data_IF_682589566693
#
_entry.id   IF_682589566693
#
_cell.length_a   1.000
_cell.length_b   1.000
_cell.length_c   1.000
_cell.angle_alpha   90.00
_cell.angle_beta   90.00
_cell.angle_gamma   90.00
#
_symmetry.space_group_name_H-M   'P 1'
#
loop_
_entity.id
_entity.type
_entity.pdbx_description
1 polymer ?
2 polymer ?
3 non-polymer ?
4 non-polymer ?
5 non-polymer ?
6 non-polymer ?
7 non-polymer ?
8 water ?
#
# COMPACT_ATOMS: atom_id res chain seq x y z
N UNK A 2 -40.16 17.77 4.96
CA UNK A 2 -39.20 17.07 5.85
C UNK A 2 -37.84 16.87 5.23
N UNK A 3 -36.79 16.97 6.06
CA UNK A 3 -35.42 16.82 5.62
C UNK A 3 -34.79 15.61 6.30
N UNK A 4 -33.59 15.27 5.85
CA UNK A 4 -32.85 14.12 6.34
C UNK A 4 -32.88 14.04 7.86
N UNK A 5 -33.13 12.84 8.38
CA UNK A 5 -33.14 12.64 9.82
C UNK A 5 -32.86 11.17 10.09
N UNK A 6 -32.00 10.90 11.07
CA UNK A 6 -31.73 9.50 11.45
C UNK A 6 -31.29 9.48 12.89
N UNK A 7 -31.46 8.31 13.51
CA UNK A 7 -31.00 8.06 14.85
C UNK A 7 -30.27 6.73 14.83
N UNK A 8 -29.05 6.69 15.35
CA UNK A 8 -28.23 5.49 15.26
C UNK A 8 -27.40 5.32 16.52
N UNK A 9 -27.13 4.05 16.86
CA UNK A 9 -26.20 3.77 17.93
C UNK A 9 -24.80 4.19 17.55
N UNK A 10 -24.10 4.80 18.51
CA UNK A 10 -22.70 5.19 18.30
C UNK A 10 -21.89 4.04 17.74
N UNK A 11 -22.06 2.85 18.31
CA UNK A 11 -21.15 1.80 17.86
C UNK A 11 -21.48 1.29 16.47
N UNK A 12 -22.67 1.56 15.92
CA UNK A 12 -22.92 1.24 14.51
C UNK A 12 -22.33 2.30 13.57
N UNK A 13 -22.06 3.51 14.06
CA UNK A 13 -21.53 4.59 13.26
C UNK A 13 -20.01 4.72 13.33
N UNK A 14 -19.38 4.29 14.43
CA UNK A 14 -17.98 4.69 14.68
C UNK A 14 -17.02 4.17 13.61
N UNK A 15 -17.05 2.89 13.37
CA UNK A 15 -16.02 2.34 12.49
C UNK A 15 -16.23 2.80 11.06
N UNK A 16 -17.47 2.80 10.54
CA UNK A 16 -17.70 3.42 9.22
C UNK A 16 -17.22 4.86 9.14
N UNK A 17 -17.50 5.67 10.16
CA UNK A 17 -17.06 7.06 10.13
C UNK A 17 -15.54 7.15 10.14
N UNK A 18 -14.88 6.33 10.96
CA UNK A 18 -13.42 6.40 11.03
C UNK A 18 -12.82 6.07 9.67
N UNK A 19 -13.42 5.13 8.96
CA UNK A 19 -12.84 4.68 7.70
C UNK A 19 -13.06 5.69 6.59
N UNK A 20 -14.26 6.27 6.49
CA UNK A 20 -14.51 7.20 5.40
C UNK A 20 -13.80 8.54 5.64
N UNK A 21 -13.53 8.87 6.91
CA UNK A 21 -12.85 10.12 7.21
C UNK A 21 -11.39 10.14 6.79
N UNK A 22 -10.86 9.04 6.23
CA UNK A 22 -9.47 8.95 5.83
C UNK A 22 -9.14 9.73 4.56
N UNK A 23 -9.76 9.33 3.41
CA UNK A 23 -9.46 9.99 2.10
C UNK A 23 -10.13 11.35 1.91
N UNK A 24 -9.60 12.38 2.57
CA UNK A 24 -10.25 13.70 2.54
C UNK A 24 -9.43 14.77 1.83
N UNK A 29 -7.64 21.08 1.95
CA UNK A 29 -7.97 21.25 0.52
C UNK A 29 -9.25 22.10 0.42
N UNK A 30 -10.03 21.91 -0.65
CA UNK A 30 -11.29 22.65 -0.84
C UNK A 30 -12.27 22.36 0.30
N UNK A 31 -13.13 23.32 0.66
CA UNK A 31 -13.97 23.11 1.86
C UNK A 31 -14.83 21.87 1.76
N UNK A 32 -15.54 21.67 0.66
CA UNK A 32 -16.43 20.51 0.61
C UNK A 32 -15.66 19.20 0.58
N UNK A 33 -14.38 19.22 0.24
CA UNK A 33 -13.64 17.97 0.28
C UNK A 33 -13.24 17.58 1.70
N UNK A 34 -13.39 18.47 2.68
CA UNK A 34 -13.24 18.13 4.08
C UNK A 34 -14.52 17.65 4.75
N UNK A 35 -15.60 17.53 3.99
CA UNK A 35 -16.89 17.08 4.48
C UNK A 35 -17.14 15.66 4.03
N UNK A 36 -18.01 14.97 4.76
CA UNK A 36 -18.62 13.73 4.32
C UNK A 36 -19.99 13.99 3.72
N UNK A 37 -20.29 13.32 2.63
CA UNK A 37 -21.66 13.27 2.11
C UNK A 37 -22.45 12.23 2.89
N UNK A 38 -23.57 12.64 3.48
CA UNK A 38 -24.46 11.77 4.22
C UNK A 38 -25.75 11.65 3.43
N UNK A 39 -26.20 10.42 3.18
CA UNK A 39 -27.40 10.21 2.40
C UNK A 39 -28.20 9.15 3.12
N UNK A 40 -29.49 9.44 3.36
CA UNK A 40 -30.43 8.49 3.92
C UNK A 40 -31.42 8.09 2.84
N UNK A 41 -31.51 6.79 2.55
CA UNK A 41 -32.50 6.29 1.60
C UNK A 41 -32.73 4.81 1.86
N UNK A 42 -34.00 4.40 1.82
CA UNK A 42 -34.39 2.99 1.85
C UNK A 42 -33.70 2.22 2.97
N UNK A 43 -33.85 2.73 4.19
CA UNK A 43 -33.32 2.06 5.36
C UNK A 43 -31.81 2.02 5.49
N UNK A 44 -31.10 2.88 4.75
CA UNK A 44 -29.65 2.86 4.75
C UNK A 44 -29.08 4.27 4.82
N UNK A 45 -28.09 4.45 5.67
CA UNK A 45 -27.30 5.66 5.72
C UNK A 45 -26.01 5.39 4.96
N UNK A 46 -25.72 6.19 3.96
CA UNK A 46 -24.45 6.11 3.24
C UNK A 46 -23.61 7.32 3.63
N UNK A 47 -22.33 7.08 3.83
CA UNK A 47 -21.34 8.08 4.18
C UNK A 47 -20.22 8.00 3.15
N UNK A 48 -19.85 9.15 2.58
CA UNK A 48 -18.84 9.19 1.52
C UNK A 48 -17.81 10.27 1.80
N UNK A 49 -16.54 9.90 1.65
CA UNK A 49 -15.44 10.85 1.71
C UNK A 49 -14.63 10.81 0.43
N UNK A 50 -14.09 11.96 0.04
CA UNK A 50 -13.33 11.96 -1.22
C UNK A 50 -12.27 13.03 -1.17
N UNK A 51 -11.21 12.84 -1.98
CA UNK A 51 -10.25 13.93 -2.27
C UNK A 51 -10.22 14.31 -3.74
N UNK A 52 -11.26 13.91 -4.48
CA UNK A 52 -11.44 14.20 -5.89
C UNK A 52 -10.79 13.16 -6.80
N UNK A 53 -9.88 12.36 -6.27
CA UNK A 53 -9.26 11.30 -7.05
C UNK A 53 -9.60 9.91 -6.52
N UNK A 54 -9.93 9.80 -5.25
CA UNK A 54 -10.38 8.54 -4.68
C UNK A 54 -11.52 8.85 -3.73
N UNK A 55 -12.26 7.81 -3.40
CA UNK A 55 -13.53 7.94 -2.71
C UNK A 55 -13.69 6.72 -1.84
N UNK A 56 -14.25 6.90 -0.65
CA UNK A 56 -14.59 5.78 0.23
C UNK A 56 -16.06 5.96 0.62
N UNK A 57 -16.86 4.91 0.43
CA UNK A 57 -18.28 4.92 0.77
C UNK A 57 -18.54 3.84 1.79
N UNK A 58 -19.29 4.17 2.84
CA UNK A 58 -19.75 3.18 3.81
C UNK A 58 -21.26 3.19 3.86
N UNK A 59 -21.86 2.01 4.00
CA UNK A 59 -23.29 1.91 4.19
C UNK A 59 -23.56 1.38 5.59
N UNK A 60 -24.58 1.96 6.23
CA UNK A 60 -24.96 1.59 7.60
C UNK A 60 -26.46 1.35 7.62
N UNK A 61 -26.87 0.15 8.06
CA UNK A 61 -28.30 -0.11 8.14
C UNK A 61 -28.91 0.74 9.23
N UNK A 62 -30.07 1.34 8.93
CA UNK A 62 -30.84 2.12 9.90
C UNK A 62 -31.98 1.26 10.44
N UNK A 63 -31.93 0.93 11.73
CA UNK A 63 -32.99 0.10 12.33
C UNK A 63 -34.00 0.95 13.07
N UNK A 64 -33.73 2.25 13.29
CA UNK A 64 -34.71 3.13 13.89
C UNK A 64 -35.34 4.01 12.82
N UNK A 65 -36.48 4.62 13.12
CA UNK A 65 -37.16 5.48 12.14
C UNK A 65 -36.21 6.55 11.62
N UNK A 66 -36.45 6.95 10.36
CA UNK A 66 -35.55 7.90 9.70
C UNK A 66 -36.33 8.55 8.57
N UNK A 67 -35.78 9.65 8.07
CA UNK A 67 -36.37 10.38 6.94
C UNK A 67 -35.32 10.58 5.87
N UNK A 68 -35.68 10.37 4.61
CA UNK A 68 -34.69 10.46 3.54
C UNK A 68 -34.22 11.88 3.27
N UNK A 69 -33.01 11.96 2.73
CA UNK A 69 -32.40 13.23 2.43
C UNK A 69 -30.88 13.12 2.36
N UNK A 70 -30.24 14.27 2.16
CA UNK A 70 -28.79 14.27 2.08
C UNK A 70 -28.22 15.63 2.47
N UNK A 71 -27.00 15.62 2.98
CA UNK A 71 -26.26 16.83 3.29
C UNK A 71 -24.77 16.48 3.26
N UNK A 72 -23.90 17.49 3.41
CA UNK A 72 -22.48 17.24 3.67
C UNK A 72 -22.08 17.97 4.95
N UNK A 73 -21.23 17.33 5.75
CA UNK A 73 -20.86 17.86 7.07
C UNK A 73 -19.38 17.64 7.31
N UNK A 74 -18.76 18.50 8.11
CA UNK A 74 -17.31 18.39 8.32
C UNK A 74 -16.93 17.06 8.92
N UNK A 75 -15.99 16.39 8.27
CA UNK A 75 -15.82 14.97 8.53
C UNK A 75 -15.13 14.70 9.86
N UNK A 76 -14.00 15.37 10.11
CA UNK A 76 -13.26 15.11 11.33
C UNK A 76 -14.04 15.57 12.56
N UNK A 77 -14.71 16.72 12.47
CA UNK A 77 -15.54 17.16 13.60
C UNK A 77 -16.63 16.14 13.90
N UNK A 78 -17.36 15.70 12.88
CA UNK A 78 -18.43 14.75 13.11
C UNK A 78 -17.90 13.46 13.71
N UNK A 79 -16.77 12.96 13.20
CA UNK A 79 -16.19 11.76 13.77
C UNK A 79 -15.75 11.97 15.21
N UNK A 80 -15.08 13.09 15.47
CA UNK A 80 -14.59 13.33 16.84
C UNK A 80 -15.74 13.48 17.83
N UNK A 81 -16.84 14.09 17.40
CA UNK A 81 -18.03 14.20 18.24
C UNK A 81 -18.56 12.82 18.57
N UNK A 82 -18.75 11.98 17.55
CA UNK A 82 -19.29 10.64 17.79
C UNK A 82 -18.35 9.82 18.68
N UNK A 83 -17.03 9.89 18.42
CA UNK A 83 -16.07 9.13 19.20
C UNK A 83 -16.05 9.58 20.65
N UNK A 84 -16.30 10.87 20.87
CA UNK A 84 -16.24 11.44 22.20
C UNK A 84 -17.48 11.28 23.05
N UNK A 85 -18.57 10.85 22.43
CA UNK A 85 -19.76 10.50 23.19
C UNK A 85 -19.54 9.18 23.93
N UNK A 86 -20.31 8.96 24.99
CA UNK A 86 -20.07 7.77 25.82
C UNK A 86 -20.47 6.48 25.13
N UNK A 87 -19.83 5.39 25.55
CA UNK A 87 -20.15 4.07 25.01
C UNK A 87 -21.64 3.81 25.18
N UNK A 88 -22.28 3.34 24.09
CA UNK A 88 -23.68 3.01 24.10
C UNK A 88 -24.58 4.17 23.73
N UNK A 89 -24.02 5.33 23.51
CA UNK A 89 -24.85 6.49 23.20
C UNK A 89 -25.65 6.29 21.92
N UNK A 90 -26.86 6.83 21.92
CA UNK A 90 -27.66 6.99 20.71
C UNK A 90 -27.49 8.41 20.18
N UNK A 91 -27.36 8.52 18.86
CA UNK A 91 -26.97 9.77 18.18
C UNK A 91 -28.10 10.13 17.23
N UNK A 92 -28.75 11.27 17.46
CA UNK A 92 -29.82 11.72 16.59
C UNK A 92 -29.34 12.89 15.75
N UNK A 93 -29.67 12.84 14.47
CA UNK A 93 -29.16 13.80 13.49
C UNK A 93 -30.36 14.36 12.71
N UNK A 94 -30.38 15.68 12.54
CA UNK A 94 -31.40 16.32 11.72
C UNK A 94 -30.80 17.59 11.16
N UNK A 95 -31.49 18.16 10.17
CA UNK A 95 -31.03 19.37 9.49
C UNK A 95 -31.87 20.56 9.91
N UNK A 96 -31.20 21.67 10.17
CA UNK A 96 -31.82 22.88 10.70
C UNK A 96 -31.20 24.04 9.94
N UNK A 97 -31.85 24.47 8.86
CA UNK A 97 -31.31 25.58 8.09
C UNK A 97 -30.00 25.16 7.42
N UNK A 98 -28.96 25.95 7.60
CA UNK A 98 -27.66 25.64 7.04
C UNK A 98 -26.80 24.84 8.01
N UNK A 99 -27.41 24.16 8.97
CA UNK A 99 -26.62 23.39 9.93
C UNK A 99 -27.19 22.00 10.09
N UNK A 100 -26.33 21.14 10.58
CA UNK A 100 -26.71 19.78 10.97
C UNK A 100 -26.70 19.76 12.49
N UNK A 101 -27.82 19.39 13.11
CA UNK A 101 -27.92 19.28 14.56
C UNK A 101 -27.77 17.82 15.00
N UNK A 102 -26.80 17.57 15.86
CA UNK A 102 -26.49 16.27 16.40
C UNK A 102 -26.83 16.31 17.87
N UNK A 103 -27.65 15.36 18.33
CA UNK A 103 -28.08 15.33 19.72
C UNK A 103 -27.80 13.96 20.29
N UNK A 104 -27.33 13.92 21.52
CA UNK A 104 -27.16 12.67 22.26
C UNK A 104 -27.17 13.03 23.73
N UNK A 105 -28.07 12.42 24.50
CA UNK A 105 -28.18 12.80 25.90
C UNK A 105 -28.50 14.28 26.03
N UNK A 106 -27.74 14.99 26.87
CA UNK A 106 -27.83 16.44 26.96
C UNK A 106 -26.65 17.12 26.29
N UNK A 107 -26.15 16.52 25.21
CA UNK A 107 -25.11 17.10 24.38
C UNK A 107 -25.75 17.51 23.06
N UNK A 108 -25.37 18.69 22.56
CA UNK A 108 -25.88 19.24 21.31
C UNK A 108 -24.72 19.80 20.51
N UNK A 109 -24.73 19.52 19.21
CA UNK A 109 -23.70 20.06 18.31
C UNK A 109 -24.37 20.54 17.04
N UNK A 110 -24.04 21.76 16.63
CA UNK A 110 -24.58 22.35 15.42
C UNK A 110 -23.42 22.58 14.46
N UNK A 111 -23.36 21.76 13.40
CA UNK A 111 -22.27 21.79 12.41
C UNK A 111 -22.68 22.49 11.12
N UNK A 112 -21.71 23.18 10.49
CA UNK A 112 -21.96 23.84 9.22
C UNK A 112 -22.07 22.81 8.11
N UNK A 113 -22.97 23.02 7.16
CA UNK A 113 -23.12 22.08 6.06
C UNK A 113 -22.79 22.78 4.75
N UNK A 114 -22.55 21.98 3.72
CA UNK A 114 -22.54 22.41 2.31
C UNK A 114 -23.46 21.47 1.54
N UNK A 115 -24.10 21.95 0.48
CA UNK A 115 -25.18 21.15 -0.13
C UNK A 115 -24.64 19.87 -0.76
N UNK A 116 -25.42 18.81 -0.62
CA UNK A 116 -25.05 17.53 -1.22
C UNK A 116 -24.85 17.66 -2.72
N UNK A 117 -25.59 18.56 -3.37
CA UNK A 117 -25.50 18.71 -4.82
C UNK A 117 -24.15 19.18 -5.30
N UNK A 118 -23.34 19.76 -4.43
CA UNK A 118 -21.99 20.16 -4.80
C UNK A 118 -20.96 19.08 -4.53
N UNK A 119 -21.36 17.98 -3.95
CA UNK A 119 -20.36 16.99 -3.63
C UNK A 119 -19.94 16.24 -4.90
N UNK A 120 -18.65 16.01 -5.09
CA UNK A 120 -18.21 15.32 -6.32
C UNK A 120 -18.73 13.90 -6.42
N UNK A 121 -18.81 13.41 -7.65
CA UNK A 121 -19.19 12.03 -7.95
C UNK A 121 -18.46 11.57 -9.19
N UNK A 122 -18.10 10.27 -9.22
CA UNK A 122 -17.51 9.65 -10.41
C UNK A 122 -18.63 9.29 -11.41
N UNK A 123 -18.57 9.89 -12.59
CA UNK A 123 -19.69 9.85 -13.55
C UNK A 123 -19.51 8.90 -14.71
N UNK A 124 -18.26 8.50 -15.03
CA UNK A 124 -17.97 7.70 -16.21
C UNK A 124 -17.38 6.34 -15.87
N UNK A 125 -17.72 5.80 -14.69
CA UNK A 125 -17.21 4.49 -14.30
C UNK A 125 -17.53 3.45 -15.36
N UNK A 126 -16.56 2.57 -15.63
CA UNK A 126 -16.73 1.50 -16.62
C UNK A 126 -15.82 0.35 -16.25
N UNK A 127 -16.40 -0.78 -15.83
CA UNK A 127 -15.64 -1.91 -15.35
C UNK A 127 -15.17 -2.80 -16.49
N UNK A 128 -13.98 -3.39 -16.35
CA UNK A 128 -13.38 -4.19 -17.41
C UNK A 128 -12.91 -5.57 -16.95
N UNK A 129 -12.58 -5.72 -15.68
CA UNK A 129 -12.15 -7.01 -15.10
C UNK A 129 -12.65 -7.07 -13.66
N UNK A 130 -13.10 -8.24 -13.21
CA UNK A 130 -13.64 -8.41 -11.88
C UNK A 130 -13.23 -9.76 -11.31
N UNK A 131 -12.85 -9.77 -10.03
CA UNK A 131 -12.49 -11.00 -9.36
C UNK A 131 -12.53 -10.79 -7.85
N UNK A 132 -12.57 -11.91 -7.13
CA UNK A 132 -12.60 -11.91 -5.68
C UNK A 132 -11.38 -12.64 -5.14
N UNK A 133 -10.91 -12.24 -3.97
CA UNK A 133 -9.75 -12.89 -3.37
C UNK A 133 -9.75 -12.60 -1.87
N UNK A 134 -9.10 -13.44 -1.07
CA UNK A 134 -9.06 -13.19 0.36
C UNK A 134 -8.32 -11.90 0.69
N UNK A 135 -8.83 -11.17 1.68
CA UNK A 135 -8.16 -9.95 2.12
C UNK A 135 -6.69 -10.19 2.45
N UNK A 136 -6.39 -11.32 3.08
CA UNK A 136 -5.01 -11.62 3.45
C UNK A 136 -4.10 -11.77 2.22
N UNK A 137 -4.66 -12.20 1.09
CA UNK A 137 -3.86 -12.32 -0.12
C UNK A 137 -3.55 -10.94 -0.69
N UNK A 138 -4.56 -10.07 -0.77
CA UNK A 138 -4.29 -8.70 -1.20
C UNK A 138 -3.27 -8.05 -0.28
N UNK A 139 -3.40 -8.26 1.02
CA UNK A 139 -2.45 -7.64 1.95
C UNK A 139 -1.03 -8.16 1.74
N UNK A 140 -0.88 -9.47 1.50
CA UNK A 140 0.45 -10.01 1.23
C UNK A 140 1.03 -9.38 -0.02
N UNK A 141 0.20 -9.29 -1.09
CA UNK A 141 0.69 -8.73 -2.34
C UNK A 141 1.19 -7.32 -2.13
N UNK A 142 0.46 -6.51 -1.37
CA UNK A 142 0.86 -5.12 -1.20
C UNK A 142 2.05 -5.03 -0.27
N UNK A 143 2.02 -5.74 0.87
CA UNK A 143 3.12 -5.64 1.81
C UNK A 143 4.43 -6.15 1.20
N UNK A 144 4.33 -7.08 0.26
CA UNK A 144 5.53 -7.64 -0.36
C UNK A 144 6.27 -6.62 -1.19
N UNK A 145 5.59 -5.59 -1.69
CA UNK A 145 6.20 -4.68 -2.65
C UNK A 145 6.09 -3.21 -2.31
N UNK A 146 5.27 -2.81 -1.33
CA UNK A 146 4.98 -1.38 -1.12
C UNK A 146 6.24 -0.56 -0.88
N UNK A 147 7.21 -1.13 -0.14
CA UNK A 147 8.38 -0.36 0.23
C UNK A 147 9.27 0.01 -0.94
N UNK A 148 9.10 -0.62 -2.10
CA UNK A 148 9.95 -0.33 -3.25
C UNK A 148 9.33 0.72 -4.19
N UNK A 149 8.15 1.26 -3.87
CA UNK A 149 7.60 2.35 -4.68
C UNK A 149 8.47 3.60 -4.55
N UNK A 150 8.53 4.39 -5.62
CA UNK A 150 9.22 5.66 -5.56
C UNK A 150 8.42 6.66 -4.74
N UNK A 151 9.10 7.73 -4.32
CA UNK A 151 8.50 8.80 -3.55
C UNK A 151 8.77 10.11 -4.28
N UNK A 152 7.70 10.70 -4.80
CA UNK A 152 7.76 12.00 -5.48
C UNK A 152 8.75 12.00 -6.64
N UNK A 153 8.85 10.88 -7.34
CA UNK A 153 9.67 10.83 -8.55
C UNK A 153 8.99 11.62 -9.66
N UNK A 154 9.79 12.34 -10.46
CA UNK A 154 9.23 13.03 -11.62
C UNK A 154 8.59 12.04 -12.59
N UNK A 155 9.09 10.79 -12.62
CA UNK A 155 8.43 9.72 -13.37
C UNK A 155 7.22 9.27 -12.56
N UNK A 156 6.09 9.97 -12.76
CA UNK A 156 4.92 9.84 -11.91
C UNK A 156 4.47 8.38 -11.76
N UNK A 157 4.55 7.60 -12.83
CA UNK A 157 4.07 6.22 -12.81
C UNK A 157 4.83 5.34 -11.81
N UNK A 158 6.06 5.73 -11.43
CA UNK A 158 6.78 4.94 -10.43
C UNK A 158 6.34 5.22 -9.01
N UNK A 159 5.58 6.29 -8.77
CA UNK A 159 5.14 6.57 -7.42
C UNK A 159 4.01 5.68 -6.97
N UNK A 160 3.47 4.85 -7.85
CA UNK A 160 2.41 3.95 -7.51
C UNK A 160 2.85 2.51 -7.57
N UNK A 161 1.87 1.62 -7.69
CA UNK A 161 2.09 0.19 -7.67
C UNK A 161 1.38 -0.42 -8.85
N UNK A 162 2.06 -1.25 -9.62
CA UNK A 162 1.43 -1.96 -10.71
C UNK A 162 0.63 -3.12 -10.14
N UNK A 163 -0.62 -3.25 -10.60
CA UNK A 163 -1.45 -4.42 -10.37
C UNK A 163 -1.71 -5.07 -11.72
N UNK A 164 -1.39 -6.35 -11.83
CA UNK A 164 -1.44 -7.05 -13.11
C UNK A 164 -2.12 -8.39 -12.90
N UNK A 165 -3.05 -8.70 -13.80
CA UNK A 165 -3.66 -10.03 -13.83
C UNK A 165 -3.03 -10.78 -15.00
N UNK A 166 -2.68 -12.05 -14.77
CA UNK A 166 -2.10 -12.88 -15.82
C UNK A 166 -2.41 -14.32 -15.47
N UNK A 167 -3.17 -14.99 -16.33
CA UNK A 167 -3.50 -16.39 -16.10
C UNK A 167 -4.49 -16.56 -14.96
N UNK A 168 -4.08 -17.22 -13.88
CA UNK A 168 -4.87 -17.28 -12.66
C UNK A 168 -4.25 -16.49 -11.52
N UNK A 169 -3.29 -15.63 -11.81
CA UNK A 169 -2.53 -14.93 -10.79
C UNK A 169 -2.80 -13.44 -10.83
N UNK A 170 -2.70 -12.83 -9.65
CA UNK A 170 -2.62 -11.39 -9.48
C UNK A 170 -1.21 -11.07 -9.01
N UNK A 171 -0.67 -9.98 -9.53
CA UNK A 171 0.73 -9.63 -9.34
C UNK A 171 0.82 -8.18 -8.96
N UNK A 172 1.70 -7.84 -8.03
CA UNK A 172 2.07 -6.44 -7.83
C UNK A 172 3.54 -6.24 -8.15
N UNK A 173 3.86 -5.05 -8.67
CA UNK A 173 5.23 -4.65 -8.96
C UNK A 173 5.43 -3.21 -8.47
N UNK A 174 6.60 -2.95 -7.87
CA UNK A 174 6.97 -1.59 -7.48
C UNK A 174 8.45 -1.40 -7.71
N UNK A 175 8.83 -0.21 -8.15
CA UNK A 175 10.25 0.08 -8.30
C UNK A 175 10.49 1.57 -8.20
N UNK A 176 11.71 1.95 -7.78
CA UNK A 176 12.11 3.34 -7.73
C UNK A 176 13.37 3.59 -8.56
N UNK A 177 13.77 2.63 -9.38
CA UNK A 177 14.96 2.76 -10.17
C UNK A 177 16.21 2.18 -9.55
N UNK A 178 16.25 2.06 -8.24
CA UNK A 178 17.38 1.41 -7.56
C UNK A 178 17.07 0.00 -7.12
N UNK A 179 15.81 -0.28 -6.83
CA UNK A 179 15.40 -1.60 -6.41
C UNK A 179 13.99 -1.85 -6.91
N UNK A 180 13.65 -3.11 -7.04
CA UNK A 180 12.36 -3.52 -7.56
C UNK A 180 11.86 -4.69 -6.73
N UNK A 181 10.54 -4.71 -6.54
CA UNK A 181 9.85 -5.81 -5.86
C UNK A 181 8.71 -6.30 -6.74
N UNK A 182 8.57 -7.63 -6.84
CA UNK A 182 7.45 -8.23 -7.55
C UNK A 182 6.92 -9.41 -6.75
N UNK A 183 5.59 -9.53 -6.70
CA UNK A 183 4.95 -10.62 -5.97
C UNK A 183 3.72 -11.08 -6.75
N UNK A 184 3.53 -12.38 -6.83
CA UNK A 184 2.44 -13.01 -7.59
C UNK A 184 1.77 -14.03 -6.69
N UNK A 185 0.44 -14.07 -6.73
CA UNK A 185 -0.34 -15.02 -5.92
C UNK A 185 -1.46 -15.63 -6.76
N UNK A 186 -1.76 -16.91 -6.57
CA UNK A 186 -2.88 -17.51 -7.32
C UNK A 186 -4.20 -17.07 -6.74
N UNK A 187 -5.16 -16.83 -7.62
CA UNK A 187 -6.48 -16.48 -7.10
C UNK A 187 -7.57 -17.44 -7.58
N UNK A 188 -7.21 -18.50 -8.29
CA UNK A 188 -8.15 -19.57 -8.56
C UNK A 188 -9.26 -19.25 -9.52
N UNK A 189 -9.08 -18.23 -10.35
CA UNK A 189 -10.02 -17.81 -11.38
C UNK A 189 -9.21 -17.49 -12.62
N UNK A 190 -9.75 -17.81 -13.79
CA UNK A 190 -9.08 -17.50 -15.05
C UNK A 190 -9.32 -16.04 -15.37
N UNK A 191 -8.25 -15.26 -15.47
CA UNK A 191 -8.31 -13.83 -15.60
C UNK A 191 -7.81 -13.35 -16.95
N UNK A 192 -8.43 -12.32 -17.52
CA UNK A 192 -7.82 -11.64 -18.66
C UNK A 192 -6.55 -10.92 -18.23
N UNK A 193 -5.68 -10.71 -19.20
CA UNK A 193 -4.42 -10.02 -18.94
C UNK A 193 -4.71 -8.53 -18.87
N UNK A 194 -4.38 -7.90 -17.75
CA UNK A 194 -4.58 -6.47 -17.56
C UNK A 194 -3.48 -5.95 -16.65
N UNK A 195 -3.09 -4.70 -16.86
CA UNK A 195 -2.06 -4.04 -16.05
C UNK A 195 -2.53 -2.62 -15.81
N UNK A 196 -2.55 -2.19 -14.55
CA UNK A 196 -2.90 -0.82 -14.20
C UNK A 196 -2.00 -0.36 -13.06
N UNK A 197 -1.82 0.94 -12.99
CA UNK A 197 -0.99 1.55 -11.97
C UNK A 197 -1.91 2.24 -10.96
N UNK A 198 -1.79 1.85 -9.70
CA UNK A 198 -2.59 2.39 -8.61
C UNK A 198 -1.72 3.42 -7.89
N UNK A 199 -2.20 4.66 -7.72
CA UNK A 199 -1.36 5.66 -7.05
C UNK A 199 -1.06 5.31 -5.59
N UNK A 200 0.07 5.82 -5.12
CA UNK A 200 0.51 5.56 -3.75
C UNK A 200 -0.61 5.73 -2.73
N UNK A 201 -1.34 6.86 -2.80
CA UNK A 201 -2.34 7.07 -1.77
C UNK A 201 -3.49 6.08 -1.91
N UNK A 202 -3.71 5.58 -3.12
CA UNK A 202 -4.72 4.55 -3.31
C UNK A 202 -4.30 3.22 -2.70
N UNK A 203 -3.02 2.88 -2.82
CA UNK A 203 -2.52 1.66 -2.17
C UNK A 203 -2.69 1.73 -0.66
N UNK A 204 -2.36 2.90 -0.09
CA UNK A 204 -2.46 3.10 1.35
C UNK A 204 -3.90 2.94 1.80
N UNK A 205 -4.83 3.58 1.08
CA UNK A 205 -6.24 3.46 1.44
C UNK A 205 -6.72 2.02 1.35
N UNK A 206 -6.37 1.33 0.26
CA UNK A 206 -6.76 -0.07 0.12
C UNK A 206 -6.30 -0.86 1.33
N UNK A 207 -5.08 -0.62 1.80
CA UNK A 207 -4.60 -1.32 2.98
C UNK A 207 -5.45 -1.00 4.20
N UNK A 208 -5.93 0.24 4.32
CA UNK A 208 -6.75 0.57 5.49
C UNK A 208 -8.02 -0.25 5.54
N UNK A 209 -8.47 -0.79 4.41
CA UNK A 209 -9.73 -1.49 4.37
C UNK A 209 -9.61 -2.96 4.72
N UNK A 210 -8.40 -3.50 4.71
CA UNK A 210 -8.18 -4.95 4.79
C UNK A 210 -8.06 -5.42 6.23
N UNK A 211 -8.99 -4.98 7.06
CA UNK A 211 -9.01 -5.32 8.48
C UNK A 211 -9.91 -6.52 8.77
N UNK A 216 -14.08 -11.45 2.47
CA UNK A 216 -13.27 -11.45 1.24
C UNK A 216 -13.40 -10.12 0.50
N UNK A 217 -12.56 -9.92 -0.51
CA UNK A 217 -12.47 -8.67 -1.24
C UNK A 217 -12.92 -8.90 -2.66
N UNK A 218 -13.75 -8.01 -3.19
CA UNK A 218 -14.10 -8.06 -4.60
C UNK A 218 -13.50 -6.86 -5.29
N UNK A 219 -12.78 -7.09 -6.37
CA UNK A 219 -12.07 -6.03 -7.06
C UNK A 219 -12.62 -5.88 -8.47
N UNK A 220 -12.83 -4.64 -8.89
CA UNK A 220 -13.20 -4.33 -10.26
C UNK A 220 -12.16 -3.35 -10.80
N UNK A 221 -11.55 -3.69 -11.92
CA UNK A 221 -10.59 -2.81 -12.55
C UNK A 221 -11.26 -2.16 -13.74
N UNK A 222 -11.38 -0.83 -13.70
CA UNK A 222 -12.08 -0.07 -14.70
C UNK A 222 -11.11 0.50 -15.72
N UNK A 223 -11.68 1.29 -16.64
CA UNK A 223 -10.86 1.90 -17.68
C UNK A 223 -9.83 2.84 -17.07
N UNK A 224 -10.27 3.68 -16.14
CA UNK A 224 -9.45 4.72 -15.54
C UNK A 224 -9.50 4.70 -14.02
N UNK A 225 -10.11 3.68 -13.42
CA UNK A 225 -10.31 3.61 -11.99
C UNK A 225 -10.25 2.16 -11.54
N UNK A 226 -10.03 1.96 -10.25
CA UNK A 226 -10.10 0.66 -9.62
C UNK A 226 -11.06 0.79 -8.43
N UNK A 227 -11.81 -0.27 -8.16
CA UNK A 227 -12.83 -0.28 -7.13
C UNK A 227 -12.67 -1.56 -6.32
N UNK A 228 -12.74 -1.42 -4.99
CA UNK A 228 -12.66 -2.53 -4.08
C UNK A 228 -13.89 -2.55 -3.18
N UNK A 229 -14.50 -3.72 -3.06
CA UNK A 229 -15.66 -3.93 -2.20
C UNK A 229 -15.24 -4.82 -1.03
N UNK A 230 -15.41 -4.30 0.18
CA UNK A 230 -15.01 -5.00 1.40
C UNK A 230 -16.16 -4.79 2.39
N UNK A 231 -16.92 -5.85 2.67
CA UNK A 231 -18.03 -5.72 3.61
C UNK A 231 -19.01 -4.65 3.16
N UNK A 232 -19.28 -3.66 4.02
CA UNK A 232 -20.19 -2.59 3.66
C UNK A 232 -19.45 -1.32 3.21
N UNK A 233 -18.23 -1.48 2.66
CA UNK A 233 -17.43 -0.39 2.16
C UNK A 233 -17.16 -0.57 0.66
N UNK A 234 -17.07 0.53 -0.05
CA UNK A 234 -16.62 0.53 -1.43
C UNK A 234 -15.58 1.62 -1.57
N UNK A 235 -14.39 1.23 -2.04
CA UNK A 235 -13.32 2.19 -2.28
C UNK A 235 -13.05 2.30 -3.76
N UNK A 236 -12.91 3.53 -4.26
CA UNK A 236 -12.59 3.77 -5.66
C UNK A 236 -11.40 4.70 -5.80
N UNK A 237 -10.47 4.38 -6.71
CA UNK A 237 -9.32 5.23 -6.95
C UNK A 237 -9.12 5.42 -8.44
N UNK A 238 -8.69 6.62 -8.81
CA UNK A 238 -8.23 6.83 -10.15
C UNK A 238 -6.94 6.03 -10.35
N UNK A 239 -6.70 5.64 -11.60
CA UNK A 239 -5.46 4.97 -11.99
C UNK A 239 -4.48 5.99 -12.55
N UNK A 240 -3.21 5.61 -12.57
CA UNK A 240 -2.16 6.49 -13.07
C UNK A 240 -1.87 6.18 -14.52
N UNK A 241 -1.72 7.22 -15.33
CA UNK A 241 -1.28 7.01 -16.70
C UNK A 241 0.22 6.79 -16.73
N UNK A 242 0.68 6.17 -17.80
CA UNK A 242 2.09 5.99 -17.99
C UNK A 242 2.39 4.55 -18.27
N UNK A 243 3.57 4.31 -18.83
CA UNK A 243 4.06 2.97 -19.12
C UNK A 243 4.91 2.52 -17.95
N UNK A 244 4.39 1.58 -17.16
CA UNK A 244 5.18 1.04 -16.07
C UNK A 244 6.22 0.07 -16.62
N UNK A 245 7.42 0.03 -16.05
CA UNK A 245 8.43 -0.87 -16.60
C UNK A 245 8.04 -2.34 -16.44
N UNK A 246 8.61 -3.16 -17.32
CA UNK A 246 8.35 -4.59 -17.39
C UNK A 246 9.36 -5.29 -16.49
N UNK A 247 8.87 -5.83 -15.37
CA UNK A 247 9.79 -6.47 -14.43
C UNK A 247 10.55 -7.61 -15.06
N UNK A 248 9.95 -8.25 -16.09
CA UNK A 248 10.62 -9.39 -16.72
C UNK A 248 11.94 -8.97 -17.34
N UNK A 249 12.06 -7.70 -17.74
CA UNK A 249 13.28 -7.20 -18.36
C UNK A 249 14.27 -6.71 -17.32
N UNK A 250 13.85 -6.60 -16.07
CA UNK A 250 14.71 -6.11 -15.02
C UNK A 250 15.36 -7.27 -14.25
N UNK A 251 14.69 -8.41 -14.18
CA UNK A 251 15.27 -9.53 -13.47
C UNK A 251 16.59 -9.93 -14.11
N UNK A 252 17.61 -10.26 -13.32
CA UNK A 252 18.87 -10.71 -13.91
C UNK A 252 18.65 -11.95 -14.76
N UNK A 253 19.36 -12.04 -15.88
CA UNK A 253 19.04 -13.06 -16.85
C UNK A 253 19.53 -14.45 -16.42
N UNK A 254 20.78 -14.56 -15.97
CA UNK A 254 21.34 -15.85 -15.60
C UNK A 254 22.21 -15.69 -14.36
N UNK A 255 21.60 -15.39 -13.22
CA UNK A 255 22.36 -15.13 -12.00
C UNK A 255 22.87 -16.42 -11.42
N UNK A 256 24.03 -16.86 -11.92
CA UNK A 256 24.52 -18.21 -11.71
C UNK A 256 25.02 -18.45 -10.29
N UNK A 257 25.52 -17.42 -9.60
CA UNK A 257 26.20 -17.59 -8.32
C UNK A 257 25.15 -17.48 -7.23
N UNK A 258 24.85 -18.59 -6.55
CA UNK A 258 23.77 -18.66 -5.58
C UNK A 258 24.33 -18.76 -4.18
N UNK A 259 23.89 -17.85 -3.31
CA UNK A 259 24.26 -17.85 -1.90
C UNK A 259 22.98 -18.06 -1.10
N UNK A 260 23.01 -18.97 -0.13
CA UNK A 260 21.88 -19.16 0.77
C UNK A 260 22.34 -18.91 2.21
N UNK A 261 21.52 -18.23 2.99
CA UNK A 261 21.89 -17.91 4.38
C UNK A 261 20.62 -17.83 5.20
N UNK A 262 20.76 -18.04 6.52
CA UNK A 262 19.64 -17.78 7.40
C UNK A 262 19.22 -16.33 7.39
N UNK A 263 17.90 -16.05 7.29
CA UNK A 263 17.44 -14.67 7.13
C UNK A 263 17.73 -13.84 8.38
N UNK A 264 17.44 -14.39 9.58
CA UNK A 264 17.69 -13.62 10.80
C UNK A 264 19.16 -13.26 10.95
N UNK A 265 20.06 -14.24 10.82
CA UNK A 265 21.49 -13.95 10.99
C UNK A 265 21.98 -12.94 9.96
N UNK A 266 21.54 -13.08 8.72
CA UNK A 266 21.98 -12.15 7.68
C UNK A 266 21.46 -10.74 7.96
N UNK A 267 20.19 -10.63 8.32
CA UNK A 267 19.62 -9.33 8.62
C UNK A 267 20.32 -8.67 9.81
N UNK A 268 20.55 -9.44 10.87
CA UNK A 268 21.21 -8.89 12.05
C UNK A 268 22.63 -8.45 11.74
N UNK A 269 23.33 -9.16 10.85
CA UNK A 269 24.69 -8.76 10.50
C UNK A 269 24.71 -7.49 9.68
N UNK A 270 23.80 -7.37 8.68
CA UNK A 270 23.73 -6.13 7.92
C UNK A 270 23.35 -4.96 8.82
N UNK A 271 22.45 -5.20 9.78
CA UNK A 271 22.00 -4.14 10.65
C UNK A 271 23.14 -3.61 11.51
N UNK A 272 23.99 -4.50 12.01
CA UNK A 272 25.14 -4.06 12.81
C UNK A 272 26.17 -3.37 11.93
N UNK A 273 26.47 -3.93 10.75
CA UNK A 273 27.46 -3.28 9.89
C UNK A 273 26.99 -1.87 9.53
N UNK A 274 25.69 -1.69 9.31
CA UNK A 274 25.14 -0.42 8.85
C UNK A 274 25.47 0.71 9.82
N UNK A 275 25.69 0.39 11.09
CA UNK A 275 25.93 1.41 12.09
C UNK A 275 27.13 2.25 11.73
N UNK A 276 28.14 1.61 11.15
CA UNK A 276 29.40 2.29 10.82
C UNK A 276 29.52 2.56 9.33
N UNK A 277 28.40 2.58 8.60
CA UNK A 277 28.38 2.99 7.20
C UNK A 277 28.17 4.50 7.07
N UNK A 278 28.54 5.01 5.90
CA UNK A 278 28.34 6.42 5.59
C UNK A 278 26.87 6.77 5.75
N UNK A 279 26.64 7.81 6.53
CA UNK A 279 25.26 8.18 6.84
C UNK A 279 24.50 8.63 5.60
N UNK A 280 25.17 9.17 4.61
CA UNK A 280 24.51 9.62 3.41
C UNK A 280 24.37 8.50 2.38
N UNK A 281 25.46 7.77 2.11
CA UNK A 281 25.47 6.83 1.00
C UNK A 281 25.21 5.41 1.44
N UNK A 282 25.41 5.11 2.72
CA UNK A 282 25.00 3.85 3.33
C UNK A 282 25.62 2.60 2.69
N UNK A 283 26.82 2.72 2.12
CA UNK A 283 27.39 1.59 1.41
C UNK A 283 28.02 0.57 2.34
N UNK A 284 27.78 -0.71 2.03
CA UNK A 284 28.51 -1.82 2.67
C UNK A 284 29.09 -2.67 1.56
N UNK A 285 30.14 -3.42 1.90
CA UNK A 285 30.88 -4.27 0.98
C UNK A 285 30.65 -5.73 1.38
N UNK A 286 30.31 -6.56 0.41
CA UNK A 286 30.16 -7.99 0.63
C UNK A 286 31.35 -8.70 -0.01
N UNK A 287 31.97 -9.64 0.72
CA UNK A 287 32.98 -10.49 0.12
C UNK A 287 32.46 -11.91 0.25
N UNK A 288 32.19 -12.56 -0.90
CA UNK A 288 31.66 -13.92 -0.93
C UNK A 288 32.79 -14.88 -1.24
N UNK A 289 32.92 -15.93 -0.44
CA UNK A 289 33.92 -16.96 -0.68
C UNK A 289 33.27 -18.27 -0.26
N UNK A 290 34.03 -19.37 -0.37
CA UNK A 290 33.41 -20.69 -0.18
C UNK A 290 32.73 -20.77 1.19
N UNK A 291 31.41 -21.01 1.19
CA UNK A 291 30.54 -21.06 2.35
C UNK A 291 30.81 -19.97 3.38
N UNK A 292 31.14 -18.77 2.90
CA UNK A 292 31.36 -17.66 3.80
C UNK A 292 30.97 -16.32 3.18
N UNK A 293 30.42 -15.44 4.02
CA UNK A 293 30.14 -14.06 3.63
C UNK A 293 30.78 -13.16 4.66
N UNK A 294 31.54 -12.17 4.20
CA UNK A 294 32.09 -11.12 5.04
C UNK A 294 31.44 -9.80 4.63
N UNK A 295 30.88 -9.09 5.61
CA UNK A 295 30.29 -7.78 5.40
C UNK A 295 31.16 -6.75 6.11
N UNK A 296 31.55 -5.69 5.39
CA UNK A 296 32.37 -4.64 5.99
C UNK A 296 31.72 -3.30 5.69
N UNK A 297 31.88 -2.37 6.62
CA UNK A 297 31.39 -1.01 6.46
C UNK A 297 32.43 -0.07 7.05
N UNK A 298 32.62 1.09 6.41
CA UNK A 298 33.37 2.14 7.07
C UNK A 298 32.76 3.50 6.75
N UNK A 299 33.20 4.49 7.49
CA UNK A 299 32.58 5.82 7.37
C UNK A 299 33.67 6.88 7.25
N UNK A 300 33.32 8.15 7.11
CA UNK A 300 34.35 9.17 6.90
C UNK A 300 35.24 9.38 8.10
N UNK A 301 34.78 8.99 9.29
CA UNK A 301 35.58 8.99 10.51
C UNK A 301 36.58 7.84 10.54
N UNK A 302 36.58 6.97 9.53
CA UNK A 302 37.46 5.82 9.40
C UNK A 302 37.21 4.79 10.50
N UNK A 303 35.99 4.79 11.01
CA UNK A 303 35.51 3.64 11.79
C UNK A 303 35.21 2.49 10.85
N UNK A 304 35.20 1.26 11.38
CA UNK A 304 35.10 0.08 10.54
C UNK A 304 34.30 -0.99 11.26
N UNK A 305 33.37 -1.62 10.54
CA UNK A 305 32.64 -2.78 11.02
C UNK A 305 32.96 -3.97 10.14
N UNK A 306 33.06 -5.15 10.76
CA UNK A 306 33.27 -6.37 10.00
C UNK A 306 32.40 -7.46 10.59
N UNK A 307 31.61 -8.13 9.74
CA UNK A 307 30.83 -9.31 10.13
C UNK A 307 31.20 -10.49 9.25
N UNK A 308 31.40 -11.65 9.85
CA UNK A 308 31.66 -12.89 9.11
C UNK A 308 30.57 -13.88 9.45
N UNK A 309 29.97 -14.47 8.40
CA UNK A 309 28.88 -15.42 8.54
C UNK A 309 29.16 -16.69 7.77
N UNK A 310 28.74 -17.85 8.33
CA UNK A 310 28.69 -19.07 7.56
C UNK A 310 27.47 -19.03 6.65
N UNK A 311 27.66 -19.30 5.37
CA UNK A 311 26.60 -19.38 4.37
C UNK A 311 26.83 -20.61 3.51
N UNK A 312 25.89 -20.89 2.61
CA UNK A 312 26.07 -21.91 1.59
C UNK A 312 26.40 -21.20 0.28
N UNK A 313 27.62 -21.45 -0.22
CA UNK A 313 28.08 -20.79 -1.44
C UNK A 313 29.30 -21.53 -1.98
N UNK A 314 29.26 -21.90 -3.26
CA UNK A 314 30.39 -22.61 -3.87
C UNK A 314 30.85 -21.98 -5.19
N UNK A 315 30.49 -20.73 -5.46
CA UNK A 315 30.90 -20.04 -6.68
C UNK A 315 32.28 -19.39 -6.59
N UNK A 316 32.57 -18.57 -7.59
CA UNK A 316 33.81 -17.80 -7.60
C UNK A 316 33.78 -16.74 -6.49
N UNK A 317 34.95 -16.31 -6.04
CA UNK A 317 34.99 -15.26 -5.03
C UNK A 317 34.60 -13.93 -5.67
N UNK A 318 33.88 -13.11 -4.93
CA UNK A 318 33.37 -11.87 -5.51
C UNK A 318 33.26 -10.83 -4.42
N UNK A 319 33.44 -9.57 -4.79
CA UNK A 319 33.25 -8.45 -3.89
C UNK A 319 32.22 -7.55 -4.54
N UNK A 320 31.22 -7.10 -3.78
CA UNK A 320 30.14 -6.29 -4.36
C UNK A 320 29.63 -5.34 -3.30
N UNK A 321 29.26 -4.13 -3.71
CA UNK A 321 28.81 -3.10 -2.79
C UNK A 321 27.31 -2.88 -2.88
N UNK A 322 26.68 -2.56 -1.75
CA UNK A 322 25.25 -2.28 -1.69
C UNK A 322 24.93 -1.16 -0.72
N UNK A 323 23.85 -0.45 -1.03
CA UNK A 323 23.19 0.42 -0.06
C UNK A 323 22.51 -0.48 0.97
N UNK A 324 23.01 -0.46 2.21
CA UNK A 324 22.56 -1.43 3.19
C UNK A 324 21.10 -1.22 3.52
N UNK A 325 20.59 0.00 3.38
CA UNK A 325 19.18 0.24 3.68
C UNK A 325 18.28 -0.52 2.72
N UNK A 326 18.67 -0.59 1.44
CA UNK A 326 17.89 -1.30 0.44
C UNK A 326 17.93 -2.81 0.69
N UNK A 327 19.08 -3.31 1.15
CA UNK A 327 19.19 -4.73 1.50
C UNK A 327 18.33 -5.06 2.71
N UNK A 328 18.37 -4.20 3.72
CA UNK A 328 17.60 -4.49 4.93
C UNK A 328 16.11 -4.40 4.64
N UNK A 329 15.71 -3.47 3.75
CA UNK A 329 14.31 -3.36 3.37
C UNK A 329 13.82 -4.68 2.82
N UNK A 330 14.64 -5.33 1.97
CA UNK A 330 14.23 -6.61 1.40
C UNK A 330 14.14 -7.69 2.49
N UNK A 331 15.21 -7.83 3.30
CA UNK A 331 15.20 -8.89 4.30
C UNK A 331 14.05 -8.71 5.28
N UNK A 332 13.68 -7.47 5.57
CA UNK A 332 12.55 -7.26 6.47
C UNK A 332 11.22 -7.62 5.83
N UNK A 333 11.11 -7.50 4.51
CA UNK A 333 9.87 -7.82 3.82
C UNK A 333 9.70 -9.34 3.59
N UNK A 334 10.81 -10.08 3.49
CA UNK A 334 10.76 -11.52 3.42
C UNK A 334 10.34 -12.07 4.78
N UNK A 335 9.47 -13.05 4.77
CA UNK A 335 9.02 -13.67 6.02
C UNK A 335 9.43 -15.13 5.96
N UNK A 336 10.74 -15.38 6.03
CA UNK A 336 11.25 -16.68 5.67
C UNK A 336 12.39 -17.11 6.59
N UNK A 337 12.66 -18.40 6.58
CA UNK A 337 13.76 -18.90 7.39
C UNK A 337 15.09 -18.71 6.69
N UNK A 338 15.13 -18.92 5.37
CA UNK A 338 16.37 -18.84 4.64
C UNK A 338 16.18 -18.03 3.38
N UNK A 339 17.20 -17.30 3.03
CA UNK A 339 17.14 -16.40 1.88
C UNK A 339 18.20 -16.81 0.88
N UNK A 340 17.85 -16.61 -0.40
CA UNK A 340 18.72 -16.91 -1.53
C UNK A 340 19.08 -15.61 -2.22
N UNK A 341 20.37 -15.34 -2.36
CA UNK A 341 20.86 -14.20 -3.13
C UNK A 341 21.46 -14.76 -4.42
N UNK A 342 21.01 -14.24 -5.57
CA UNK A 342 21.48 -14.72 -6.87
C UNK A 342 22.27 -13.61 -7.54
N UNK A 343 23.55 -13.89 -7.78
CA UNK A 343 24.53 -12.89 -8.18
C UNK A 343 25.08 -13.20 -9.56
N UNK A 344 25.50 -12.12 -10.24
CA UNK A 344 26.13 -12.23 -11.54
C UNK A 344 27.54 -11.66 -11.49
N UNK A 345 27.70 -10.36 -11.29
CA UNK A 345 29.01 -9.75 -11.10
C UNK A 345 28.83 -8.50 -10.25
N UNK A 346 29.94 -7.76 -10.07
CA UNK A 346 29.92 -6.69 -9.09
C UNK A 346 29.22 -5.43 -9.57
N UNK A 347 28.85 -5.36 -10.85
CA UNK A 347 28.21 -4.18 -11.41
C UNK A 347 26.82 -4.49 -11.93
N UNK A 348 26.28 -5.67 -11.62
CA UNK A 348 24.97 -6.09 -12.08
C UNK A 348 24.08 -6.32 -10.86
N UNK A 349 22.79 -6.21 -11.08
CA UNK A 349 21.85 -6.35 -9.98
C UNK A 349 21.89 -7.75 -9.43
N UNK A 350 21.45 -7.86 -8.18
CA UNK A 350 21.29 -9.11 -7.45
C UNK A 350 19.79 -9.37 -7.31
N UNK A 351 19.41 -10.64 -7.38
CA UNK A 351 18.05 -11.07 -7.12
C UNK A 351 18.02 -11.76 -5.77
N UNK A 352 17.05 -11.37 -4.94
CA UNK A 352 16.91 -11.94 -3.60
C UNK A 352 15.52 -12.54 -3.47
N UNK A 353 15.45 -13.74 -2.88
CA UNK A 353 14.16 -14.39 -2.72
C UNK A 353 14.20 -15.31 -1.50
N UNK A 354 13.02 -15.65 -1.03
CA UNK A 354 12.87 -16.70 0.00
C UNK A 354 13.40 -18.01 -0.57
N UNK A 355 14.25 -18.70 0.19
CA UNK A 355 14.82 -19.93 -0.34
C UNK A 355 13.76 -20.98 -0.61
N UNK A 356 12.63 -20.91 0.08
CA UNK A 356 11.58 -21.92 -0.01
C UNK A 356 10.32 -21.45 -0.75
N UNK A 357 10.36 -20.29 -1.41
CA UNK A 357 9.20 -19.81 -2.12
C UNK A 357 9.63 -18.83 -3.21
N UNK A 358 9.05 -18.96 -4.40
CA UNK A 358 9.32 -18.02 -5.47
C UNK A 358 8.15 -17.08 -5.72
N UNK A 359 7.22 -16.97 -4.77
CA UNK A 359 6.10 -16.05 -4.92
C UNK A 359 6.58 -14.60 -5.11
N UNK A 360 7.63 -14.20 -4.40
CA UNK A 360 8.15 -12.83 -4.47
C UNK A 360 9.61 -12.84 -4.89
N UNK A 361 10.04 -11.79 -5.60
CA UNK A 361 11.44 -11.61 -5.96
C UNK A 361 11.79 -10.13 -5.83
N UNK A 362 13.03 -9.86 -5.44
CA UNK A 362 13.54 -8.53 -5.20
C UNK A 362 14.82 -8.35 -5.99
N UNK A 363 14.97 -7.20 -6.63
CA UNK A 363 16.14 -6.91 -7.46
C UNK A 363 16.74 -5.62 -6.94
N UNK A 364 18.02 -5.67 -6.55
CA UNK A 364 18.69 -4.51 -6.00
C UNK A 364 19.94 -4.26 -6.82
N UNK A 365 20.11 -3.02 -7.27
CA UNK A 365 21.31 -2.63 -7.99
C UNK A 365 22.45 -2.39 -7.01
N UNK A 366 23.65 -2.85 -7.32
CA UNK A 366 24.80 -2.57 -6.46
C UNK A 366 25.29 -1.13 -6.64
N UNK A 367 26.15 -0.74 -5.70
CA UNK A 367 26.90 0.51 -5.75
C UNK A 367 28.31 0.16 -6.19
N UNK A 368 28.96 1.06 -6.92
CA UNK A 368 30.34 0.81 -7.31
C UNK A 368 31.26 0.95 -6.10
N UNK A 369 32.29 0.11 -6.06
CA UNK A 369 33.19 0.12 -4.90
C UNK A 369 34.25 1.21 -5.06
C UNK B 1 27.71 4.64 -8.00
N UNK B 2 26.61 5.22 -8.52
CA UNK B 2 25.25 4.73 -8.16
C UNK B 2 24.45 4.40 -9.42
N UNK B 3 24.74 3.25 -10.05
CA UNK B 3 24.06 2.88 -11.29
C UNK B 3 22.60 2.58 -11.01
N UNK B 4 21.74 2.65 -12.06
CA UNK B 4 20.36 2.34 -11.85
C UNK B 4 20.00 0.98 -12.49
N UNK B 5 18.85 0.41 -12.10
CA UNK B 5 18.25 -0.71 -12.81
C UNK B 5 18.01 -0.26 -14.25
N UNK B 6 17.95 -1.21 -15.19
CA UNK B 6 17.81 -0.90 -16.62
C UNK B 6 16.38 -0.52 -17.00
N UNK B 7 15.85 0.48 -16.31
CA UNK B 7 14.51 0.99 -16.61
C UNK B 7 14.56 1.74 -17.94
N UNK B 8 13.60 1.59 -18.85
CA UNK B 8 13.72 2.28 -20.18
C UNK B 8 12.58 3.30 -20.27
N UNK B 9 12.88 4.61 -20.31
CA UNK B 9 14.23 5.18 -20.16
C UNK B 9 14.55 5.45 -18.69
N UNK B 10 15.78 5.92 -18.40
CA UNK B 10 16.03 6.46 -17.08
C UNK B 10 17.12 5.70 -16.30
N UNK B 11 17.19 4.38 -16.50
CA UNK B 11 18.25 3.62 -15.87
C UNK B 11 18.13 3.69 -14.38
X LIG C 1 18.01 9.21 -8.08
X LIG C 1 19.37 8.78 -7.86
X LIG C 1 17.13 7.95 -8.35
X LIG C 1 15.77 8.27 -8.53
X LIG C 1 17.76 7.22 -9.58
X LIG C 1 17.68 8.04 -10.72
X LIG C 1 17.93 9.81 -8.83
X LIG C 1 17.64 9.69 -7.32
X LIG C 1 19.80 9.46 -7.59
X LIG C 1 17.14 7.36 -7.59
X LIG C 1 15.35 7.57 -8.75
X LIG C 1 17.31 6.37 -9.69
X LIG C 1 18.67 6.99 -9.35
X LIG C 1 17.95 7.58 -11.39
X LIG D 1 -27.46 2.35 23.26
X LIG E 1 -14.99 11.46 -6.43
X LIG F 1 -35.09 25.25 12.70
X LIG G 1 14.00 -22.65 3.90
X LIG H 1 10.31 -1.87 -19.78
X LIG I 1 -20.93 7.52 -6.85
X LIG J 1 12.68 -18.41 12.30
X LIG K 1 -36.84 25.33 10.94
X LIG K 1 -36.66 26.56 11.40
X LIG K 1 -35.99 24.32 10.84
X LIG K 1 -38.31 25.03 10.52
X LIG K 1 -38.56 25.63 9.80
X LIG K 1 -38.37 24.11 10.20
X LIG K 1 -38.90 25.16 11.27
X LIG L 1 -34.13 26.86 14.57
X LIG L 1 -35.02 27.47 13.85
X LIG L 1 -33.48 25.72 14.39
X LIG L 1 -33.83 27.58 15.86
X LIG L 1 -34.64 27.68 16.38
X LIG L 1 -33.17 27.08 16.36
X LIG L 1 -33.47 28.47 15.65
X LIG M 1 -20.18 4.95 -5.83
X LIG M 1 -19.56 5.97 -5.39
X LIG M 1 -21.24 4.89 -6.58
X LIG M 1 -19.60 3.58 -5.39
X LIG M 1 -18.80 3.73 -4.86
X LIG M 1 -19.37 3.06 -6.18
X LIG M 1 -20.25 3.10 -4.87
X LIG N 1 -32.46 16.62 3.02
X LIG O 1 -28.90 23.94 15.10
X LIG P 1 -19.38 22.74 5.90
X LIG Q 1 25.38 -6.63 -16.46
X LIG R 1 -19.32 -3.16 -0.16
X LIG S 1 -21.65 7.93 -3.10
X LIG T 1 -30.34 10.87 21.08
X LIG U 1 31.97 3.56 3.31
X LIG V 1 -36.73 17.76 8.90
#
# INVERSE_FOLDING_TARGET
>A
GGRMKFTVEREHLLKPLQQVSGPLGGRPTLPILGNLLLQVADGTLSLTGTDLEMEMVARVALVQPHEPGATTVPARKFFDICRGLPEGAEIAVQLEGERMLVRSGRSRFSLSTLPAADFPNLDDWQSEVEFTLPQATMKRLIEATQFSMAHQDVRYYLNGMLFETEGEELRTVATDGHRLAVCSMPIGQSLPSHSVIVPRKGVIELMRMLDGGDNPLRVQIGSNNIRAHVGDFIFTSKLVDGRFPDYRRVLPKNPDKHLEAGCDLLKQAFARAAILSNEKFRGVRLYVSENQLKITANNPEQEEAEEILDVTYSGAEMEIGFNVSYVLDVLNALKCENVRMMLTDSVSSVQIEDAASQSAAYVVMPMRL
>B
XVXXLXLVPXG
>C hetero
1 GOL C1 O1 C2 O2 C3 O3 H11 H12 HO1 H2 HO2 H31 H32 HO3
>D hetero
1 CA CA
>E hetero
1 CA CA
>F hetero
1 CA CA
>G hetero
1 CA CA
>H hetero
1 CA CA
>I hetero
1 CA CA
>J hetero
1 CA CA
>K hetero
1 ACT C O OXT CH3 H1 H2 H3
>L hetero
1 ACT C O OXT CH3 H1 H2 H3
>M hetero
1 ACT C O OXT CH3 H1 H2 H3
>N hetero
1 MG MG
>O hetero
1 MG MG
>P hetero
1 MG MG
>Q hetero
1 MG MG
>R hetero
1 NA NA
>S hetero
1 NA NA
>T hetero
1 NA NA
>U hetero
1 NA NA
>V hetero
1 NA NA
#
